data_IF_795146380840
#
_entry.id   IF_795146380840
#
_cell.length_a   1.000
_cell.length_b   1.000
_cell.length_c   1.000
_cell.angle_alpha   90.00
_cell.angle_beta   90.00
_cell.angle_gamma   90.00
#
_symmetry.space_group_name_H-M   'P 1'
#
loop_
_entity.id
_entity.type
_entity.pdbx_description
1 polymer ?
#
# COMPACT_ATOMS: atom_id res chain seq x y z
N UNK A 1 2.85 5.87 -20.90
CA UNK A 1 2.81 4.64 -19.85
C UNK A 1 2.66 3.27 -20.27
N UNK A 2 1.76 3.13 -21.39
CA UNK A 2 1.51 1.84 -21.99
C UNK A 2 2.89 1.27 -22.74
N UNK A 3 3.47 2.06 -23.43
CA UNK A 3 4.44 1.75 -24.15
C UNK A 3 6.20 0.89 -23.07
N UNK A 4 5.99 2.03 -22.04
CA UNK A 4 6.64 2.09 -20.83
C UNK A 4 6.78 0.61 -19.78
N UNK A 5 5.37 -0.08 -20.04
CA UNK A 5 5.15 -0.90 -19.26
C UNK A 5 4.88 -2.53 -19.61
N UNK A 6 5.39 -2.17 -20.96
CA UNK A 6 6.24 -3.43 -21.90
C UNK A 6 7.07 -4.29 -21.46
N UNK A 7 7.41 -5.56 -21.33
CA UNK A 7 8.13 -6.15 -20.33
C UNK A 7 9.78 -5.97 -20.94
N UNK A 8 9.90 -5.93 -21.83
CA UNK A 8 11.26 -5.75 -22.31
C UNK A 8 11.66 -3.99 -22.10
N UNK A 9 10.87 -3.15 -22.62
CA UNK A 9 11.10 -1.50 -21.84
C UNK A 9 11.46 -1.71 -20.36
N UNK A 10 10.39 -2.46 -19.82
CA UNK A 10 10.28 -1.86 -18.01
C UNK A 10 11.54 -2.57 -17.70
N UNK A 11 11.61 -3.86 -18.26
CA UNK A 11 13.13 -4.46 -17.55
C UNK A 11 14.86 -3.44 -17.70
N UNK A 12 14.66 -2.96 -18.86
CA UNK A 12 15.69 -1.72 -19.07
C UNK A 12 15.37 -0.70 -17.79
N UNK A 13 14.42 -0.16 -17.52
CA UNK A 13 14.19 0.96 -16.43
C UNK A 13 14.89 0.36 -14.97
N UNK A 14 14.11 -1.30 -14.65
CA UNK A 14 14.74 -1.83 -13.64
C UNK A 14 16.00 -1.84 -13.58
N UNK A 15 16.76 -1.89 -15.27
CA UNK A 15 18.17 -2.07 -14.53
C UNK A 15 18.51 -1.09 -13.93
N UNK A 16 18.31 0.19 -13.92
CA UNK A 16 17.98 1.18 -13.46
C UNK A 16 17.69 2.04 -12.01
N UNK A 17 16.73 0.62 -11.94
CA UNK A 17 16.63 0.46 -10.60
C UNK A 17 15.16 1.92 -10.44
N UNK A 18 14.85 2.62 -11.18
CA UNK A 18 13.76 3.37 -11.10
C UNK A 18 12.68 3.09 -10.04
N UNK A 19 12.29 1.80 -9.95
CA UNK A 19 10.99 1.35 -9.98
C UNK A 19 11.56 0.34 -8.29
N UNK A 20 10.76 0.56 -7.09
CA UNK A 20 10.48 -0.69 -6.41
C UNK A 20 9.33 -1.59 -5.94
N UNK A 21 9.46 -2.63 -6.84
CA UNK A 21 8.05 -3.19 -7.23
C UNK A 21 8.11 -4.73 -7.09
N UNK A 22 9.46 -5.24 -6.26
CA UNK A 22 9.63 -6.63 -6.02
C UNK A 22 9.64 -7.25 -7.63
N UNK A 23 9.93 -6.70 -9.22
CA UNK A 23 10.19 -7.43 -10.15
C UNK A 23 11.02 -6.66 -10.65
N UNK A 24 12.23 -7.39 -11.19
CA UNK A 24 12.70 -8.68 -10.45
C UNK A 24 12.97 -8.74 -9.19
N UNK A 25 13.17 -9.50 -8.52
CA UNK A 25 13.11 -9.48 -7.06
C UNK A 25 13.95 -8.32 -6.11
N UNK A 26 15.14 -8.09 -6.69
CA UNK A 26 16.27 -7.13 -6.40
C UNK A 26 15.80 -5.80 -6.38
N UNK A 27 14.31 -5.38 -6.95
CA UNK A 27 14.00 -3.75 -6.96
C UNK A 27 12.83 -3.83 -6.15
N UNK A 28 13.66 -4.18 -4.50
CA UNK A 28 12.65 -3.56 -3.59
C UNK A 28 13.03 -3.02 -2.87
N UNK A 29 12.41 -2.41 -1.78
CA UNK A 29 12.46 -1.33 -0.86
C UNK A 29 11.88 -2.75 0.20
N UNK A 30 13.08 -2.86 1.29
CA UNK A 30 12.92 -3.82 2.72
C UNK A 30 11.93 -3.29 2.97
N UNK A 31 11.48 -1.89 3.24
CA UNK A 31 10.21 -2.02 4.46
C UNK A 31 8.78 -1.60 3.08
N UNK A 32 7.60 -2.75 3.40
CA UNK A 32 6.99 -2.79 2.63
C UNK A 32 5.58 -1.16 2.84
N UNK A 33 4.99 -1.02 2.21
CA UNK A 33 4.03 -0.16 1.19
C UNK A 33 3.27 -0.11 2.91
N UNK A 34 2.97 -1.31 3.60
CA UNK A 34 2.02 -1.70 3.97
C UNK A 34 2.34 -0.84 5.91
N UNK A 35 3.63 -0.95 5.21
CA UNK A 35 4.59 0.05 6.86
C UNK A 35 4.48 1.46 6.70
N UNK A 36 4.78 1.53 5.62
CA UNK A 36 4.78 3.04 5.02
C UNK A 36 3.53 4.01 5.22
N UNK A 37 2.34 3.78 4.80
CA UNK A 37 1.29 3.93 5.01
C UNK A 37 -0.10 3.16 5.37
N UNK A 38 -0.50 3.48 6.31
CA UNK A 38 -1.62 2.69 7.41
C UNK A 38 -2.75 2.24 6.28
N UNK A 39 -2.65 2.55 5.58
CA UNK A 39 -4.93 2.67 4.83
C UNK A 39 -4.56 1.75 4.19
N UNK A 40 -3.39 0.95 3.61
CA UNK A 40 -2.81 -0.38 3.12
C UNK A 40 -3.05 -1.30 3.74
N UNK A 41 -2.37 -1.18 4.49
CA UNK A 41 -2.41 -2.62 6.13
C UNK A 41 -3.94 -2.68 6.26
N UNK A 42 -5.03 -1.36 6.79
CA UNK A 42 -5.96 -1.52 6.99
C UNK A 42 -6.94 -1.91 6.15
N UNK A 43 -6.60 -1.54 4.78
CA UNK A 43 -6.95 -2.71 3.38
C UNK A 43 -7.39 -3.90 3.51
N UNK A 44 -5.70 -4.36 3.28
CA UNK A 44 -5.66 -6.06 3.42
C UNK A 44 -6.24 -6.56 5.08
N UNK A 45 -6.38 -5.78 5.88
CA UNK A 45 -7.37 -6.51 7.13
C UNK A 45 -8.61 -6.52 6.92
N UNK A 46 -9.37 -5.71 6.02
CA UNK A 46 -10.16 -5.26 5.83
C UNK A 46 -10.90 -6.40 4.94
N UNK A 47 -10.17 -6.41 3.95
CA UNK A 47 -10.66 -7.69 3.17
C UNK A 47 -10.81 -9.06 3.46
N UNK A 48 -9.94 -8.90 4.81
CA UNK A 48 -10.51 -10.38 5.36
C UNK A 48 -11.71 -10.25 6.28
N UNK A 49 -11.71 -9.26 7.00
CA UNK A 49 -12.67 -9.07 8.29
C UNK A 49 -13.86 -8.27 7.71
N UNK A 50 -13.83 -7.80 7.13
CA UNK A 50 -14.95 -6.71 6.64
C UNK A 50 -16.10 -7.74 6.47
N UNK A 51 -17.60 -7.23 6.84
CA UNK A 51 -19.03 -8.36 6.60
C UNK A 51 -19.13 -7.28 5.70
N UNK A 52 -19.35 -7.99 4.47
CA UNK A 52 -20.67 -7.73 3.78
C UNK A 52 -21.87 -7.24 3.57
N UNK A 53 -22.30 -5.84 3.02
CA UNK A 53 -24.05 -5.71 3.08
C UNK A 53 -24.44 -6.55 2.00
N UNK A 54 -25.45 -5.99 2.22
CA UNK A 54 -26.70 -6.44 1.09
C UNK A 54 -26.15 -6.34 -0.21
N UNK A 55 -25.88 -4.51 -0.37
CA UNK A 55 -25.50 -3.84 -1.74
C UNK A 55 -24.09 -4.33 -2.23
N UNK A 56 -22.49 -4.47 -1.55
CA UNK A 56 -22.12 -5.64 -1.76
C UNK A 56 -21.77 -7.04 -2.14
N UNK A 57 -22.99 -7.37 -1.80
CA UNK A 57 -23.32 -8.86 -2.60
C UNK A 57 -23.23 -8.63 -3.65
N UNK A 58 -24.85 -7.96 -3.54
CA UNK A 58 -25.51 -7.30 -5.21
C UNK A 58 -24.22 -6.79 -6.53
N UNK A 59 -23.57 -6.38 -5.75
CA UNK A 59 -22.88 -5.48 -6.69
C UNK A 59 -21.86 -6.48 -7.16
N UNK A 60 -21.25 -7.63 -6.35
CA UNK A 60 -20.50 -8.53 -6.97
C UNK A 60 -21.02 -9.32 -7.79
N UNK A 61 -22.40 -9.64 -6.78
CA UNK A 61 -23.01 -10.09 -8.60
C UNK A 61 -23.19 -10.05 -9.98
N UNK A 62 -24.15 -8.97 -10.03
CA UNK A 62 -24.09 -8.16 -10.88
C UNK A 62 -22.35 -7.93 -11.71
N UNK A 63 -21.32 -7.78 -11.08
CA UNK A 63 -20.35 -7.51 -11.55
C UNK A 63 -19.88 -8.76 -12.13
N UNK A 64 -19.92 -10.09 -11.38
CA UNK A 64 -19.18 -11.16 -11.83
C UNK A 64 -19.59 -11.47 -13.14
N UNK A 65 -20.91 -11.51 -13.51
CA UNK A 65 -21.97 -11.70 -14.41
C UNK A 65 -21.43 -10.81 -15.59
N UNK A 66 -21.63 -9.65 -15.77
CA UNK A 66 -20.85 -8.76 -16.44
C UNK A 66 -19.45 -9.19 -16.83
N UNK A 67 -18.86 -9.38 -16.32
CA UNK A 67 -16.83 -9.31 -16.28
C UNK A 67 -16.91 -10.76 -16.66
N UNK A 68 -17.47 -11.55 -16.55
CA UNK A 68 -17.55 -13.62 -17.30
C UNK A 68 -17.62 -13.46 -18.31
N UNK A 69 -18.52 -12.05 -19.05
CA UNK A 69 -18.85 -11.81 -20.66
C UNK A 69 -17.66 -11.77 -21.41
N UNK A 70 -17.77 -12.12 -22.67
CA UNK A 70 -16.65 -11.84 -23.75
C UNK A 70 -16.80 -10.51 -24.54
N UNK A 71 -15.62 -9.51 -24.15
CA UNK A 71 -15.97 -8.14 -24.76
C UNK A 71 -14.87 -8.10 -26.31
N UNK A 72 -15.71 -7.19 -26.77
CA UNK A 72 -14.97 -7.28 -28.41
C UNK A 72 -13.59 -6.16 -28.31
N UNK A 73 -12.93 -5.68 -27.34
CA UNK A 73 -12.12 -4.87 -27.11
C UNK A 73 -11.99 -4.51 -25.72
N UNK A 74 -10.85 -3.92 -24.99
CA UNK A 74 -10.45 -3.53 -23.67
C UNK A 74 -11.09 -2.45 -23.42
N UNK A 75 -11.26 -0.95 -24.55
CA UNK A 75 -12.43 -0.09 -24.25
C UNK A 75 -14.16 -0.33 -23.59
N UNK A 76 -14.18 -1.55 -24.35
CA UNK A 76 -15.85 -1.86 -24.01
C UNK A 76 -15.56 -2.16 -22.86
N UNK A 77 -14.94 -3.77 -22.02
CA UNK A 77 -14.78 -4.09 -20.91
C UNK A 77 -14.68 -2.90 -19.89
N UNK A 78 -13.73 -1.96 -20.36
CA UNK A 78 -13.25 -1.09 -19.26
C UNK A 78 -14.42 0.18 -18.87
N UNK A 79 -14.78 0.34 -19.81
CA UNK A 79 -16.11 0.92 -19.84
C UNK A 79 -17.57 0.34 -19.25
N UNK A 80 -17.50 -1.11 -19.24
CA UNK A 80 -18.39 -1.45 -18.65
C UNK A 80 -18.41 -1.31 -17.20
N UNK A 81 -16.73 -1.77 -16.61
CA UNK A 81 -15.96 -1.93 -15.86
C UNK A 81 -16.86 -0.53 -14.86
N UNK A 82 -15.89 0.51 -15.27
CA UNK A 82 -16.75 1.80 -14.61
C UNK A 82 -17.45 2.25 -14.35
N UNK A 83 -18.97 2.20 -15.31
CA UNK A 83 -20.07 2.02 -15.20
C UNK A 83 -20.82 1.48 -13.94
N UNK A 84 -20.19 -0.14 -13.65
CA UNK A 84 -20.61 -0.85 -12.56
C UNK A 84 -19.63 -0.39 -11.09
N UNK A 85 -18.82 0.52 -11.39
CA UNK A 85 -17.73 1.01 -10.43
C UNK A 85 -18.97 2.22 -9.74
N UNK A 86 -19.17 3.13 -11.10
CA UNK A 86 -20.01 3.79 -10.63
C UNK A 86 -21.18 4.29 -9.93
N UNK A 87 -21.78 2.68 -10.13
CA UNK A 87 -23.19 2.31 -9.51
C UNK A 87 -23.06 1.95 -8.01
N UNK A 88 -21.48 1.49 -7.62
CA UNK A 88 -21.50 1.24 -6.53
C UNK A 88 -20.72 2.40 -5.59
N UNK A 89 -21.10 3.28 -6.21
CA UNK A 89 -20.68 4.80 -5.36
C UNK A 89 -19.13 4.93 -5.57
N UNK A 90 -18.17 4.45 -6.36
CA UNK A 90 -16.85 4.53 -6.76
C UNK A 90 -17.14 5.20 -8.52
N UNK A 91 -16.73 7.05 -8.58
CA UNK A 91 -16.63 7.19 -9.75
C UNK A 91 -15.16 7.71 -10.33
N UNK A 92 -15.54 6.88 -11.40
CA UNK A 92 -13.81 7.19 -11.52
C UNK A 92 -14.06 8.18 -13.22
N UNK A 93 -12.72 8.99 -13.47
CA UNK A 93 -13.02 10.05 -14.10
C UNK A 93 -11.98 8.98 -15.34
N UNK A 94 -12.47 9.16 -16.80
CA UNK A 94 -11.17 9.04 -17.50
C UNK A 94 -10.88 10.85 -18.55
N UNK A 95 -9.87 10.95 -17.87
CA UNK A 95 -9.22 11.88 -18.50
C UNK A 95 -7.61 12.18 -18.92
N UNK A 96 -7.33 12.98 -19.78
CA UNK A 96 -5.61 12.64 -19.62
C UNK A 96 -4.80 13.37 -18.57
N UNK A 97 -3.62 12.28 -18.69
CA UNK A 97 -2.64 12.86 -17.66
C UNK A 97 -1.53 13.26 -17.84
N UNK A 98 -1.07 14.56 -17.44
CA UNK A 98 -0.42 15.09 -17.92
C UNK A 98 0.18 15.61 -19.15
N UNK A 99 1.64 16.53 -19.55
CA UNK A 99 1.88 17.27 -20.51
C UNK A 99 2.02 16.12 -21.98
N UNK A 100 2.26 14.90 -21.73
CA UNK A 100 2.23 14.15 -22.81
C UNK A 100 1.04 13.72 -23.06
N UNK A 101 0.36 14.04 -22.66
CA UNK A 101 -1.42 13.43 -23.79
C UNK A 101 -1.62 12.14 -23.16
N UNK A 102 -1.69 11.46 -21.90
CA UNK A 102 -1.83 9.76 -21.85
C UNK A 102 -2.91 9.82 -21.07
N UNK A 103 -4.12 8.95 -21.73
CA UNK A 103 -5.46 8.87 -21.18
C UNK A 103 -4.93 7.53 -20.79
N UNK A 104 -5.54 7.20 -18.82
CA UNK A 104 -5.55 6.30 -18.11
C UNK A 104 -7.20 5.62 -18.34
N UNK A 105 -7.18 4.49 -17.96
CA UNK A 105 -8.54 3.91 -18.37
C UNK A 105 -9.28 4.00 -17.43
N UNK A 106 -9.18 5.12 -16.12
CA UNK A 106 -9.87 5.51 -15.49
C UNK A 106 -8.74 5.73 -13.94
N UNK A 107 -9.26 7.08 -13.38
CA UNK A 107 -8.70 7.25 -12.16
C UNK A 107 -9.52 8.11 -11.08
N UNK A 108 -9.15 7.87 -10.05
CA UNK A 108 -10.28 9.18 -8.83
C UNK A 108 -9.24 10.25 -8.51
N UNK A 109 -9.69 11.48 -7.96
CA UNK A 109 -9.10 12.55 -7.49
C UNK A 109 -9.05 12.79 -6.51
N UNK A 110 -8.56 13.44 -5.33
CA UNK A 110 -8.81 14.12 -4.33
C UNK A 110 -9.75 15.56 -4.67
N UNK A 111 -10.65 15.75 -3.66
CA UNK A 111 -11.36 16.90 -4.05
C UNK A 111 -11.11 17.83 -4.35
N UNK A 112 -9.62 18.08 -4.32
CA UNK A 112 -9.10 19.01 -4.70
C UNK A 112 -8.30 19.30 -5.96
N UNK A 113 -8.65 18.01 -6.78
CA UNK A 113 -7.97 17.62 -7.79
C UNK A 113 -6.69 17.57 -8.07
N UNK A 114 -5.95 17.30 -7.01
CA UNK A 114 -4.52 17.66 -6.85
C UNK A 114 -3.72 16.46 -6.72
N UNK A 115 -4.25 15.11 -5.86
CA UNK A 115 -4.04 13.74 -6.07
C UNK A 115 -4.21 12.65 -6.32
N UNK A 116 -3.86 12.30 -6.71
CA UNK A 116 -4.47 10.57 -7.28
C UNK A 116 -4.48 9.82 -6.25
N UNK A 117 -5.64 9.35 -5.70
CA UNK A 117 -6.25 8.39 -5.10
C UNK A 117 -6.03 7.11 -5.40
N UNK A 118 -6.62 6.62 -6.84
CA UNK A 118 -6.96 5.76 -7.18
C UNK A 118 -6.54 5.47 -8.64
N UNK A 119 -6.11 4.45 -9.52
CA UNK A 119 -6.04 3.98 -10.97
C UNK A 119 -6.83 2.64 -11.29
N UNK A 120 -6.78 3.07 -12.46
CA UNK A 120 -7.63 1.51 -12.75
C UNK A 120 -6.89 1.47 -14.53
N UNK A 121 -6.19 0.32 -14.23
CA UNK A 121 -6.05 -0.41 -15.69
C UNK A 121 -6.23 -1.69 -16.02
N UNK A 122 -6.94 -1.67 -16.93
CA UNK A 122 -7.50 -3.05 -18.03
C UNK A 122 -6.23 -3.62 -19.30
N UNK A 123 -7.09 -4.64 -19.22
CA UNK A 123 -6.67 -5.60 -20.62
C UNK A 123 -8.00 -6.40 -20.64
N UNK A 124 -7.64 -6.88 -22.21
CA UNK A 124 -9.27 -7.50 -22.71
C UNK A 124 -9.23 -9.05 -21.56
N UNK A 125 -8.22 -9.74 -22.06
CA UNK A 125 -7.74 -10.71 -21.42
C UNK A 125 -6.18 -10.96 -20.69
N UNK A 126 -6.27 -12.25 -20.39
CA UNK A 126 -4.95 -12.39 -19.21
C UNK A 126 -3.83 -12.57 -21.00
N UNK A 127 -3.18 -11.55 -20.67
CA UNK A 127 -1.86 -11.75 -22.30
C UNK A 127 -2.23 -11.25 -23.32
N UNK A 128 -3.53 -10.50 -23.47
CA UNK A 128 -4.17 -9.66 -24.47
C UNK A 128 -3.28 -8.60 -25.04
N UNK A 129 -2.72 -7.71 -24.09
CA UNK A 129 -1.95 -6.83 -24.23
C UNK A 129 -0.44 -6.89 -24.65
N UNK A 130 0.79 -5.95 -24.81
CA UNK A 130 1.72 -6.02 -24.60
C UNK A 130 2.17 -5.11 -23.64
N UNK A 131 1.63 -4.60 -22.83
CA UNK A 131 1.88 -4.17 -21.85
C UNK A 131 1.59 -4.90 -20.76
N UNK A 132 1.85 -4.72 -19.31
CA UNK A 132 1.24 -5.51 -18.40
C UNK A 132 0.30 -4.51 -17.57
N UNK A 133 -0.80 -4.43 -17.36
CA UNK A 133 -1.29 -3.51 -16.28
C UNK A 133 -0.92 -2.82 -15.21
N UNK A 134 -0.68 -3.77 -13.74
CA UNK A 134 0.41 -3.48 -12.78
C UNK A 134 0.95 -2.64 -12.94
N UNK A 135 2.31 -2.46 -13.99
CA UNK A 135 3.28 -1.86 -14.29
C UNK A 135 2.89 -0.67 -15.13
N UNK A 136 1.90 -0.90 -15.89
CA UNK A 136 1.32 0.03 -16.34
C UNK A 136 0.17 1.58 -15.52
N UNK A 137 -0.39 0.62 -14.41
CA UNK A 137 -0.49 1.31 -13.18
C UNK A 137 0.23 2.78 -12.26
N UNK A 138 1.25 1.73 -12.03
CA UNK A 138 2.40 2.48 -11.68
C UNK A 138 3.27 3.31 -12.12
N UNK A 139 3.11 3.11 -13.80
CA UNK A 139 3.60 4.30 -14.71
C UNK A 139 2.68 5.31 -14.53
N UNK A 140 1.48 5.20 -14.52
CA UNK A 140 0.60 6.33 -14.56
C UNK A 140 0.47 7.07 -13.25
N UNK A 141 0.68 6.17 -12.16
CA UNK A 141 0.83 6.97 -10.77
C UNK A 141 2.05 7.83 -10.52
N UNK A 142 3.49 7.28 -10.96
CA UNK A 142 4.69 8.14 -11.63
C UNK A 142 4.71 9.41 -12.00
N UNK A 143 3.85 9.38 -13.29
CA UNK A 143 3.70 10.68 -14.02
C UNK A 143 2.57 11.90 -12.85
N UNK A 144 1.40 11.03 -12.51
CA UNK A 144 0.52 12.25 -11.75
C UNK A 144 1.89 12.66 -10.74
N UNK A 145 2.59 11.56 -10.21
CA UNK A 145 3.50 12.43 -8.80
C UNK A 145 4.38 13.31 -9.64
N UNK A 146 4.70 13.16 -11.17
CA UNK A 146 5.61 14.23 -11.73
C UNK A 146 4.82 15.34 -11.81
N UNK A 147 3.83 15.01 -12.14
CA UNK A 147 2.93 16.59 -12.36
C UNK A 147 2.33 17.65 -11.15
N UNK A 148 2.08 16.78 -10.07
CA UNK A 148 1.58 17.54 -8.75
C UNK A 148 3.06 17.28 -7.94
N UNK A 149 4.44 17.96 -8.45
CA UNK A 149 5.58 17.76 -7.87
C UNK A 149 5.80 18.83 -6.66
N UNK A 150 5.57 19.94 -6.92
CA UNK A 150 5.46 21.22 -5.96
C UNK A 150 4.31 21.16 -5.35
N UNK A 151 3.27 20.33 -5.08
CA UNK A 151 2.33 20.08 -3.95
C UNK A 151 3.13 18.61 -3.03
N UNK A 152 3.39 17.83 -4.18
CA UNK A 152 3.97 16.75 -3.23
C UNK A 152 5.59 17.51 -2.07
N UNK A 153 5.84 18.59 -2.51
CA UNK A 153 7.22 18.83 -1.59
C UNK A 153 6.74 19.52 -0.65
N UNK A 154 5.15 20.62 -0.48
CA UNK A 154 4.29 20.59 0.51
C UNK A 154 3.61 20.01 1.23
N UNK A 155 3.56 18.78 0.99
CA UNK A 155 2.72 17.64 1.98
C UNK A 155 3.86 17.01 2.71
N UNK A 156 4.95 16.93 2.25
CA UNK A 156 5.98 16.26 3.58
C UNK A 156 5.76 14.71 3.92
N UNK A 157 4.61 14.21 2.88
CA UNK A 157 4.15 12.96 3.16
C UNK A 157 4.26 11.65 1.97
N UNK A 158 4.27 10.48 1.89
CA UNK A 158 3.69 10.01 0.94
C UNK A 158 2.36 9.96 0.63
N UNK A 159 2.21 9.84 -0.74
CA UNK A 159 0.96 10.07 -1.03
C UNK A 159 0.09 8.60 -1.74
N UNK A 160 -0.43 7.85 -1.06
CA UNK A 160 -0.79 6.43 -0.66
C UNK A 160 -1.92 6.64 -2.43
N UNK A 161 -1.85 5.52 -3.78
CA UNK A 161 -2.85 5.27 -4.01
C UNK A 161 -3.05 3.78 -4.19
N UNK A 162 -4.06 3.69 -4.49
CA UNK A 162 -4.62 2.19 -4.56
C UNK A 162 -4.73 2.05 -6.08
N UNK A 163 -4.79 0.87 -6.98
CA UNK A 163 -4.54 0.59 -8.09
C UNK A 163 -5.70 -0.57 -8.05
N UNK A 164 -6.55 -0.68 -9.03
CA UNK A 164 -7.30 -1.40 -9.51
C UNK A 164 -6.82 -2.46 -10.89
N UNK A 165 -6.43 -3.32 -10.83
CA UNK A 165 -6.08 -4.29 -12.05
C UNK A 165 -6.75 -5.14 -12.82
N UNK A 166 -7.51 -5.03 -14.17
CA UNK A 166 -8.08 -6.01 -14.90
C UNK A 166 -7.62 -6.34 -15.85
N UNK A 167 -7.74 -7.80 -16.28
CA UNK A 167 -7.66 -8.90 -17.26
C UNK A 167 -8.64 -9.57 -17.34
N UNK A 168 -9.04 -9.91 -18.19
CA UNK A 168 -10.22 -10.63 -18.78
C UNK A 168 -11.62 -10.51 -17.14
N UNK A 169 -11.79 -11.84 -16.99
CA UNK A 169 -12.40 -11.59 -15.84
C UNK A 169 -11.68 -11.79 -14.49
N UNK A 170 -10.59 -11.44 -14.06
CA UNK A 170 -9.81 -11.33 -13.03
C UNK A 170 -9.34 -9.84 -12.37
N UNK A 171 -9.53 -9.40 -11.22
CA UNK A 171 -9.28 -8.37 -10.67
C UNK A 171 -8.21 -8.39 -9.60
N UNK A 172 -7.20 -7.90 -9.65
CA UNK A 172 -5.99 -7.26 -8.68
C UNK A 172 -5.86 -6.30 -8.19
N UNK A 173 -5.37 -6.24 -6.37
CA UNK A 173 -5.43 -4.63 -6.25
C UNK A 173 -3.77 -4.51 -5.57
N UNK A 174 -2.97 -3.55 -6.11
CA UNK A 174 -1.60 -2.99 -5.50
C UNK A 174 -1.72 -1.78 -5.17
N UNK A 175 -1.22 -1.42 -4.70
CA UNK A 175 -1.07 0.01 -3.42
C UNK A 175 0.59 0.34 -4.22
N UNK A 176 0.84 2.12 -4.34
CA UNK A 176 2.10 3.07 -4.45
C UNK A 176 2.35 3.69 -3.61
N UNK A 177 3.36 4.06 -3.40
CA UNK A 177 3.48 5.26 -2.57
C UNK A 177 4.89 5.88 -3.61
N UNK A 178 5.14 7.50 -3.17
CA UNK A 178 6.45 7.93 -3.86
C UNK A 178 7.12 8.37 -2.71
N UNK A 179 8.16 7.83 -2.62
CA UNK A 179 9.15 8.05 -1.76
C UNK A 179 10.48 8.94 -2.57
N UNK A 180 11.46 8.57 -2.46
CA UNK A 180 12.08 8.68 -3.67
C UNK A 180 12.25 8.50 -4.77
N UNK A 181 11.59 7.18 -5.21
CA UNK A 181 11.35 6.33 -5.80
C UNK A 181 10.28 5.56 -5.71
N UNK A 182 8.99 5.51 -7.31
CA UNK A 182 7.61 4.67 -7.04
C UNK A 182 8.22 3.45 -6.12
N UNK A 183 7.64 3.15 -5.16
CA UNK A 183 7.60 1.85 -4.33
C UNK A 183 6.32 1.42 -4.53
N UNK A 184 5.97 0.19 -5.03
CA UNK A 184 4.57 -0.36 -5.46
C UNK A 184 4.56 -2.18 -4.54
N UNK A 185 3.42 -2.52 -4.19
CA UNK A 185 3.44 -4.03 -3.54
C UNK A 185 2.18 -4.17 -3.89
N UNK A 186 1.70 -5.61 -4.63
CA UNK A 186 0.88 -6.05 -4.20
C UNK A 186 -0.19 -6.37 -2.93
N UNK A 187 -1.50 -6.12 -2.99
CA UNK A 187 -2.07 -5.72 -1.40
C UNK A 187 -2.46 -7.51 -1.52
N UNK A 188 -3.47 -7.74 -2.29
CA UNK A 188 -4.30 -8.65 -1.48
C UNK A 188 -3.97 -10.08 -3.12
N UNK A 189 -4.18 -11.24 -2.91
CA UNK A 189 -4.56 -12.22 -4.15
C UNK A 189 -5.85 -11.67 -5.13
N UNK A 190 -5.05 -11.93 -6.77
CA UNK A 190 -5.85 -11.82 -7.75
C UNK A 190 -7.34 -12.39 -7.33
N UNK A 191 -8.79 -12.07 -7.69
CA UNK A 191 -9.98 -12.90 -7.31
C UNK A 191 -10.30 -12.87 -9.10
N UNK A 192 -10.91 -14.18 -9.41
CA UNK A 192 -11.39 -14.31 -10.55
C UNK A 192 -12.88 -14.24 -10.03
N UNK A 193 -13.40 -13.62 -11.46
CA UNK A 193 -15.13 -13.31 -11.45
C UNK A 193 -15.73 -13.78 -12.09
N UNK A 194 -14.84 -15.11 -12.36
CA UNK A 194 -15.67 -16.48 -13.10
C UNK A 194 -16.28 -17.48 -12.36
N UNK A 195 -16.22 -17.82 -10.99
CA UNK A 195 -16.40 -18.77 -9.74
C UNK A 195 -17.31 -19.28 -10.58
N UNK A 196 -17.99 -20.75 -10.08
CA UNK A 196 -18.80 -21.19 -9.99
C UNK A 196 -19.71 -20.91 -9.20
N UNK A 197 -21.31 -20.80 -9.19
CA UNK A 197 -22.44 -19.84 -8.33
C UNK A 197 -22.22 -20.51 -7.14
N UNK A 198 -22.15 -22.07 -7.13
CA UNK A 198 -22.00 -22.48 -5.42
C UNK A 198 -20.35 -22.07 -4.43
N UNK A 199 -19.56 -21.93 -5.37
CA UNK A 199 -18.77 -20.91 -4.44
C UNK A 199 -18.74 -20.08 -3.88
N UNK A 200 -19.60 -19.95 -2.87
CA UNK A 200 -19.66 -18.78 -1.71
C UNK A 200 -18.06 -18.30 -1.40
N UNK A 201 -17.32 -19.08 -0.93
CA UNK A 201 -15.88 -18.34 -0.45
C UNK A 201 -15.35 -17.32 -1.59
N UNK A 202 -15.58 -17.46 -3.12
CA UNK A 202 -15.06 -16.87 -3.48
C UNK A 202 -15.61 -15.68 -3.90
N UNK A 203 -17.37 -15.58 -3.83
CA UNK A 203 -18.16 -14.63 -3.31
C UNK A 203 -18.06 -13.88 -2.66
N UNK A 204 -17.98 -14.54 -0.89
CA UNK A 204 -17.34 -13.60 -0.16
C UNK A 204 -16.45 -12.79 -0.06
N UNK A 205 -15.49 -13.68 -0.44
CA UNK A 205 -14.09 -12.99 -0.76
C UNK A 205 -13.84 -11.33 -1.63
N UNK A 206 -14.36 -11.89 -2.49
CA UNK A 206 -15.03 -10.12 -3.59
C UNK A 206 -15.61 -9.62 -3.00
N UNK A 207 -16.53 -10.02 -2.65
CA UNK A 207 -17.49 -8.91 -1.76
C UNK A 207 -17.00 -8.19 -0.37
N UNK A 208 -16.20 -8.57 0.48
CA UNK A 208 -14.96 -7.99 1.39
C UNK A 208 -14.11 -7.55 0.92
N UNK A 209 -13.49 -7.81 -0.46
CA UNK A 209 -12.46 -6.79 -1.00
C UNK A 209 -13.05 -5.24 -1.52
N UNK A 210 -14.56 -5.37 -2.11
CA UNK A 210 -14.84 -4.47 -2.80
C UNK A 210 -15.47 -3.37 -1.83
N UNK A 211 -15.93 -3.96 -0.55
CA UNK A 211 -16.81 -3.15 0.80
C UNK A 211 -15.05 -2.77 1.23
N UNK A 212 -14.04 -3.04 1.70
CA UNK A 212 -12.67 -2.76 2.28
C UNK A 212 -12.00 -1.83 1.11
N UNK A 213 -12.20 -1.49 0.06
CA UNK A 213 -12.01 -0.81 -1.27
C UNK A 213 -13.12 0.46 -0.85
N UNK A 214 -14.54 0.78 -0.45
CA UNK A 214 -14.98 1.45 -0.31
C UNK A 214 -14.14 2.66 1.05
N UNK A 215 -14.27 1.57 1.98
CA UNK A 215 -13.82 2.04 3.10
C UNK A 215 -12.39 2.69 3.24
N UNK A 216 -11.53 2.45 2.05
CA UNK A 216 -10.24 2.76 1.61
C UNK A 216 -10.63 4.21 1.14
N UNK A 217 -11.36 4.10 0.11
CA UNK A 217 -11.62 5.08 -0.90
C UNK A 217 -12.06 6.76 -0.12
N UNK A 218 -12.67 6.46 0.80
CA UNK A 218 -14.05 7.35 1.71
C UNK A 218 -12.41 7.48 2.51
N UNK A 219 -11.57 6.99 3.09
CA UNK A 219 -11.06 7.28 4.05
C UNK A 219 -9.34 8.36 3.33
N UNK A 220 -9.37 8.05 1.99
CA UNK A 220 -8.04 8.76 1.21
C UNK A 220 -9.07 9.74 0.99
N UNK A 221 -9.86 9.97 0.37
CA UNK A 221 -10.70 10.79 -0.02
C UNK A 221 -11.16 12.15 1.14
N UNK A 222 -11.16 11.62 2.61
CA UNK A 222 -11.52 12.26 3.72
C UNK A 222 -9.86 13.00 3.93
N UNK A 223 -8.49 12.24 3.50
CA UNK A 223 -7.55 12.70 3.97
C UNK A 223 -7.13 14.14 3.30
N UNK A 224 -7.51 13.73 2.10
CA UNK A 224 -6.87 15.04 1.12
C UNK A 224 -8.15 15.99 0.59
N UNK A 225 -9.18 16.12 1.62
CA UNK A 225 -10.06 16.73 2.00
C UNK A 225 -10.03 17.59 2.47
N UNK A 226 -9.03 17.54 3.30
CA UNK A 226 -8.67 18.86 4.56
C UNK A 226 -7.44 19.36 4.43
N UNK A 227 -7.54 20.77 4.31
CA UNK A 227 -6.05 21.80 4.03
C UNK A 227 -5.09 21.07 4.56
N UNK A 228 -4.44 21.05 3.59
CA UNK A 228 -2.77 20.62 4.33
C UNK A 228 -2.06 21.75 4.92
N UNK A 229 -2.00 21.38 6.27
CA UNK A 229 -1.69 22.33 7.01
C UNK A 229 -0.08 22.33 6.42
N UNK A 230 0.63 23.50 6.11
CA UNK A 230 2.27 23.88 6.41
C UNK A 230 2.53 23.51 7.46
N UNK A 231 3.22 22.23 7.28
CA UNK A 231 3.78 21.67 8.92
C UNK A 231 5.56 22.12 8.31
N UNK A 232 6.06 22.64 9.61
CA UNK A 232 7.48 22.87 9.89
C UNK A 232 8.27 21.42 9.95
N UNK A 233 9.42 21.54 10.32
CA UNK A 233 10.56 21.33 9.37
C UNK A 233 10.54 20.17 8.24
N UNK A 234 11.32 19.42 7.63
CA UNK A 234 11.00 18.25 7.14
C UNK A 234 10.70 17.12 8.14
N UNK A 235 10.23 16.40 7.91
CA UNK A 235 9.97 15.02 8.05
C UNK A 235 11.01 13.81 7.61
N UNK A 236 12.20 13.63 8.97
CA UNK A 236 12.95 12.84 7.97
C UNK A 236 13.16 11.91 7.96
N UNK A 237 12.06 11.30 8.83
CA UNK A 237 11.30 9.75 8.81
C UNK A 237 10.66 9.30 7.42
N UNK A 238 10.95 9.59 6.36
CA UNK A 238 10.45 9.12 4.69
C UNK A 238 10.86 7.93 4.15
N UNK A 239 11.88 6.89 5.07
CA UNK A 239 12.06 5.78 4.86
C UNK A 239 11.67 5.23 6.21
N UNK A 240 10.85 5.14 6.71
CA UNK A 240 10.55 4.89 8.16
C UNK A 240 9.27 4.34 7.89
N UNK A 241 8.72 2.99 9.14
CA UNK A 241 7.31 2.74 9.37
C UNK A 241 6.57 4.08 9.76
N UNK A 242 5.27 3.98 9.65
CA UNK A 242 4.35 4.74 9.99
C UNK A 242 4.28 4.77 11.85
N UNK A 243 4.12 4.05 12.52
CA UNK A 243 4.17 3.91 13.46
C UNK A 243 5.12 4.56 14.24
N UNK A 244 4.80 5.79 15.19
CA UNK A 244 5.68 6.48 16.12
C UNK A 244 4.99 6.90 17.68
N UNK A 245 4.19 5.80 17.64
CA UNK A 245 3.48 5.53 19.06
C UNK A 245 3.35 3.91 19.27
N UNK A 246 3.75 3.25 20.64
CA UNK A 246 3.11 2.48 21.13
C UNK A 246 2.50 2.41 22.60
N UNK A 247 1.29 1.02 22.69
CA UNK A 247 1.10 1.17 24.28
C UNK A 247 2.04 0.66 24.62
N UNK A 248 1.70 1.19 26.03
CA UNK A 248 3.08 0.30 26.84
C UNK A 248 2.14 -0.81 28.00
N UNK A 249 3.18 -1.51 28.61
CA UNK A 249 2.42 -2.90 29.60
C UNK A 249 1.47 -1.83 30.48
N UNK A 250 1.21 -0.65 30.48
CA UNK A 250 0.54 -0.10 32.05
C UNK A 250 -0.82 0.60 31.14
N UNK A 251 -0.91 0.34 29.73
CA UNK A 251 -1.62 0.92 28.46
C UNK A 251 -1.62 2.58 28.33
N UNK A 252 -0.81 2.84 28.92
CA UNK A 252 -0.66 4.43 28.34
C UNK A 252 0.13 4.32 26.70
N UNK A 253 -0.46 5.02 26.08
CA UNK A 253 0.61 5.93 24.77
C UNK A 253 1.47 6.78 25.08
N UNK A 254 3.18 5.96 24.85
CA UNK A 254 4.22 5.74 24.47
C UNK A 254 4.65 6.72 23.29
N UNK A 255 4.95 7.89 23.03
CA UNK A 255 5.22 8.40 21.86
C UNK A 255 6.70 8.24 21.53
N UNK A 256 7.19 7.92 20.17
CA UNK A 256 9.03 7.67 19.78
C UNK A 256 9.13 8.21 19.03
N UNK A 257 10.69 8.81 18.63
CA UNK A 257 11.36 9.15 16.88
C UNK A 257 12.30 8.11 16.38
N UNK A 258 12.22 7.81 15.32
CA UNK A 258 13.01 7.45 15.15
C UNK A 258 14.16 7.92 15.00
N UNK A 259 15.59 6.88 15.47
CA UNK A 259 16.78 7.80 14.51
C UNK A 259 16.72 8.17 13.16
N UNK A 260 17.58 8.80 12.58
CA UNK A 260 17.72 9.53 11.47
C UNK A 260 18.82 7.84 10.61
N UNK A 261 19.54 7.63 11.47
CA UNK A 261 20.40 6.29 11.45
C UNK A 261 20.71 4.79 11.42
N UNK A 262 19.45 4.24 9.86
CA UNK A 262 18.93 3.25 10.29
C UNK A 262 19.61 1.99 9.66
N UNK A 263 20.57 2.03 10.29
CA UNK A 263 21.44 0.51 9.62
C UNK A 263 20.62 -0.82 9.64
N UNK A 264 19.48 -1.22 10.45
CA UNK A 264 18.84 -2.43 9.81
C UNK A 264 17.59 -2.62 8.89
N UNK A 265 17.28 -1.51 8.14
CA UNK A 265 16.21 -1.79 7.64
C UNK A 265 15.50 -2.77 6.89
N UNK A 266 16.61 -3.36 6.57
CA UNK A 266 16.36 -4.66 5.54
C UNK A 266 16.24 -5.52 6.57
N UNK A 267 16.22 -5.62 7.81
CA UNK A 267 15.65 -6.90 8.68
C UNK A 267 14.18 -6.11 9.21
N UNK A 268 14.14 -5.13 8.69
CA UNK A 268 13.00 -4.36 10.04
C UNK A 268 13.11 -4.13 11.05
N UNK A 269 14.40 -4.03 11.65
CA UNK A 269 14.92 -3.46 13.00
C UNK A 269 15.09 -2.00 12.35
N UNK A 270 14.54 -0.77 13.42
CA UNK A 270 14.83 -0.02 13.62
C UNK A 270 15.54 0.78 15.24
N UNK A 271 16.06 1.78 15.24
CA UNK A 271 16.11 2.68 16.26
C UNK A 271 15.41 3.80 16.75
N UNK A 272 15.18 4.32 17.75
CA UNK A 272 14.43 5.75 17.95
C UNK A 272 14.55 6.01 19.89
N UNK A 273 13.85 7.00 19.95
CA UNK A 273 14.16 7.48 21.21
C UNK A 273 12.74 7.81 21.46
N UNK A 274 12.44 7.05 23.15
CA UNK A 274 11.04 7.92 23.36
C UNK A 274 11.29 9.39 23.66
N UNK A 275 10.03 9.88 23.89
CA UNK A 275 9.41 11.70 23.90
C UNK A 275 9.17 11.60 25.23
N UNK A 276 9.10 12.19 25.81
CA UNK A 276 8.96 12.99 27.51
C UNK A 276 9.53 12.63 28.62
N UNK A 277 10.49 11.91 28.23
CA UNK A 277 11.72 11.90 29.44
C UNK A 277 12.90 12.70 29.12
N UNK A 278 13.53 13.09 30.10
CA UNK A 278 14.64 14.06 30.29
C UNK A 278 15.66 13.68 29.58
N UNK A 279 15.94 12.60 29.19
CA UNK A 279 16.69 11.43 28.22
C UNK A 279 16.64 11.03 27.18
N UNK A 280 15.23 11.00 27.21
CA UNK A 280 14.65 9.60 26.33
C UNK A 280 15.51 8.43 26.89
N UNK A 281 14.68 7.22 26.48
CA UNK A 281 15.02 5.79 26.76
C UNK A 281 14.98 5.79 25.12
N UNK A 282 16.31 4.77 24.94
CA UNK A 282 16.53 4.53 23.69
C UNK A 282 15.86 3.44 23.68
N UNK A 283 15.52 2.71 22.20
CA UNK A 283 14.69 1.40 22.01
C UNK A 283 15.16 1.09 20.42
N UNK A 284 14.93 -0.16 20.70
CA UNK A 284 14.87 -1.21 19.12
C UNK A 284 13.52 -1.75 19.17
N UNK A 285 13.07 -1.19 17.80
CA UNK A 285 11.71 -1.28 17.07
C UNK A 285 12.12 -2.54 15.87
N UNK A 286 11.20 -3.30 16.37
CA UNK A 286 11.16 -4.32 14.87
C UNK A 286 9.91 -4.77 14.44
N UNK A 287 9.31 -4.70 13.36
CA UNK A 287 8.26 -5.15 12.91
C UNK A 287 8.33 -6.60 12.00
N UNK A 288 7.12 -7.24 12.52
CA UNK A 288 7.31 -8.74 12.46
C UNK A 288 5.62 -9.53 11.62
N UNK A 289 5.61 -10.44 11.23
CA UNK A 289 4.03 -10.56 10.87
C UNK A 289 3.74 -11.92 11.67
N UNK A 290 4.73 -12.25 12.45
CA UNK A 290 4.45 -13.87 13.57
C UNK A 290 5.52 -13.27 14.67
N UNK A 291 5.50 -13.58 15.71
CA UNK A 291 6.10 -13.14 16.94
C UNK A 291 5.83 -14.06 18.28
N UNK A 292 5.87 -13.92 19.34
CA UNK A 292 6.04 -14.85 20.67
C UNK A 292 6.94 -14.34 21.95
N UNK A 293 5.89 -13.32 22.09
CA UNK A 293 6.16 -12.62 23.52
C UNK A 293 7.00 -13.15 24.85
N UNK A 294 6.17 -14.71 25.00
CA UNK A 294 7.01 -15.37 25.90
C UNK A 294 8.03 -16.24 25.66
N UNK A 295 8.46 -16.62 24.81
CA UNK A 295 9.28 -17.01 23.73
C UNK A 295 10.86 -15.99 24.01
N UNK A 296 10.34 -14.95 23.78
CA UNK A 296 11.53 -13.80 23.86
C UNK A 296 11.40 -13.65 25.28
N UNK A 297 10.70 -13.12 26.34
CA UNK A 297 10.90 -12.97 27.52
C UNK A 297 11.73 -14.35 28.27
N UNK A 298 11.05 -15.55 27.83
CA UNK A 298 11.97 -16.62 28.02
C UNK A 298 13.38 -16.51 28.02
N UNK A 299 13.88 -15.83 26.35
CA UNK A 299 15.40 -15.72 26.25
C UNK A 299 15.96 -14.50 27.12
N UNK A 300 15.51 -13.44 27.26
CA UNK A 300 15.32 -12.42 27.52
C UNK A 300 16.15 -12.92 29.55
N UNK A 301 15.39 -13.62 29.87
CA UNK A 301 15.58 -14.27 31.48
C UNK A 301 16.39 -14.86 31.47
N UNK A 302 17.06 -15.68 30.29
CA UNK A 302 19.26 -16.31 29.65
C UNK A 302 19.73 -15.14 29.49
N UNK A 303 19.38 -13.86 29.15
CA UNK A 303 20.46 -12.85 28.94
C UNK A 303 21.06 -12.63 27.54
N UNK A 304 19.71 -13.94 26.69
CA UNK A 304 20.30 -14.32 24.93
C UNK A 304 19.44 -13.20 24.10
N UNK A 305 18.53 -12.13 24.60
CA UNK A 305 18.19 -10.87 23.74
C UNK A 305 17.90 -10.04 24.84
N UNK A 306 17.43 -8.48 24.15
CA UNK A 306 17.43 -7.26 25.11
C UNK A 306 15.94 -7.55 25.79
N UNK A 307 15.73 -6.91 26.13
CA UNK A 307 14.56 -7.31 27.65
C UNK A 307 13.23 -6.61 26.24
N UNK A 308 12.24 -7.96 26.70
CA UNK A 308 11.01 -6.92 25.68
C UNK A 308 10.27 -5.67 26.75
N UNK A 309 9.91 -4.54 25.93
CA UNK A 309 8.85 -3.33 26.51
C UNK A 309 7.41 -3.67 26.12
N UNK A 310 7.57 -3.79 25.21
CA UNK A 310 6.35 -4.22 24.51
C UNK A 310 5.80 -5.02 22.99
N UNK A 311 4.52 -4.88 23.29
CA UNK A 311 4.12 -5.87 21.76
C UNK A 311 2.88 -5.11 21.17
N UNK A 312 2.77 -4.84 20.25
CA UNK A 312 1.55 -4.46 19.91
C UNK A 312 1.26 -4.75 18.37
N UNK A 313 -0.20 -5.50 18.33
CA UNK A 313 -0.58 -5.15 16.82
C UNK A 313 -0.64 -4.28 16.20
N UNK A 314 -0.35 -4.49 14.94
CA UNK A 314 -1.02 -3.66 13.30
C UNK A 314 -1.66 -3.96 12.53
N UNK A 315 -2.63 -3.13 11.86
CA UNK A 315 -3.02 -3.56 10.68
C UNK A 315 -2.30 -4.30 9.96
N UNK A 316 -2.81 -5.10 8.94
CA UNK A 316 -2.37 -5.81 8.15
C UNK A 316 -2.10 -7.50 8.19
N UNK A 317 -1.69 -7.30 9.15
CA UNK A 317 -0.98 -8.50 10.22
C UNK A 317 0.10 -8.30 10.91
N UNK A 318 0.73 -7.39 10.84
CA UNK A 318 2.15 -6.39 10.98
C UNK A 318 2.14 -6.60 13.06
N UNK A 319 2.82 -6.35 13.72
CA UNK A 319 3.55 -6.71 14.87
C UNK A 319 4.16 -5.40 15.34
N UNK A 320 4.18 -4.47 15.96
CA UNK A 320 5.06 -3.85 16.48
C UNK A 320 5.82 -4.20 17.66
N UNK A 321 7.35 -4.40 17.83
CA UNK A 321 8.00 -5.13 19.02
C UNK A 321 9.11 -4.05 19.54
N UNK A 322 8.74 -3.55 21.01
CA UNK A 322 9.59 -2.67 20.97
C UNK A 322 10.30 -3.51 22.84
N UNK A 323 11.98 -3.10 22.75
CA UNK A 323 13.08 -3.51 23.34
C UNK A 323 13.82 -3.06 23.72
N UNK A 324 14.59 -2.80 24.87
CA UNK A 324 15.74 -2.21 24.89
C UNK A 324 16.65 -2.42 23.85
N UNK A 325 17.21 -0.58 23.52
CA UNK A 325 18.04 -0.40 23.00
C UNK A 325 19.49 -1.34 23.74
N UNK A 326 20.20 -2.47 22.60
CA UNK A 326 21.79 -2.36 23.19
C UNK A 326 22.79 -2.15 22.51
N UNK A 327 23.60 -1.41 23.55
CA UNK A 327 24.68 -0.71 22.82
C UNK A 327 25.80 -1.57 21.80
N UNK A 328 25.00 -1.31 20.89
CA UNK A 328 25.74 -2.38 19.53
C UNK A 328 26.67 -1.93 19.02
N UNK A 329 27.81 -1.88 19.11
CA UNK A 329 29.15 -1.39 18.62
C UNK A 329 28.72 -1.45 17.03
N UNK A 330 28.28 -0.59 16.14
CA UNK A 330 27.98 -1.26 14.98
C UNK A 330 29.21 -1.23 14.07
N UNK A 331 30.40 -1.19 14.49
CA UNK A 331 31.59 -1.89 13.46
C UNK A 331 31.39 -3.33 13.92
N UNK A 332 30.84 -3.83 14.40
CA UNK A 332 30.64 -5.35 15.00
C UNK A 332 29.76 -6.43 14.20
N UNK A 333 28.50 -5.89 13.41
CA UNK A 333 28.02 -6.49 12.77
C UNK A 333 28.37 -6.71 11.47
N UNK A 334 27.76 -8.34 10.97
CA UNK A 334 28.68 -8.47 9.51
C UNK A 334 28.13 -7.69 8.38
N UNK A 335 29.22 -6.87 7.67
CA UNK A 335 28.16 -6.01 6.52
C UNK A 335 27.10 -6.92 5.57
#
# INVERSE_FOLDING_TARGET
>A
PSAGAKPSTFSTKQDQQEYLCNCPRRATDPVPITLLKPIFAEFVDDCQKYEPTVHDNDFVLQRSEKMASFYPNELTQMNTFRQVLRDYGIMLNASMVGLTRCTTEGHLLSTNGQFVLMIIEGKNEIRSGAAEPFMEAMLYYHKFMEDSKIEMARLRSFIPCIHIIVFGACIGFSGSVFTEKVQSDVLVPIIPLFWHSTDLHMQVMAARTFGALKIAVKKLTKLYSCPILSLEPEDPYLKCPYPQSYTNSTGFIQEFRYDETQILRDRLIFFGETIGNAAGSKICIKFVRHYSPQAHEFCASKGNTPKLITYNSLPGGWNLVIMDALDIDIDCLPQ
#
